data_IF_284876754755
#
_entry.id   IF_284876754755
#
_cell.length_a   1.000
_cell.length_b   1.000
_cell.length_c   1.000
_cell.angle_alpha   90.00
_cell.angle_beta   90.00
_cell.angle_gamma   90.00
#
_symmetry.space_group_name_H-M   'P 1'
#
loop_
_entity.id
_entity.type
_entity.pdbx_description
1 polymer ?
#
# COMPACT_ATOMS: atom_id res chain seq x y z
N UNK A 1 55.77 -11.43 9.37
CA UNK A 1 54.73 -12.12 8.23
C UNK A 1 53.47 -11.83 9.19
N UNK A 2 52.86 -10.70 8.73
CA UNK A 2 51.60 -10.49 8.72
C UNK A 2 50.25 -10.85 7.68
N UNK A 3 49.30 -11.99 8.89
CA UNK A 3 48.36 -12.69 8.24
C UNK A 3 48.01 -11.97 7.31
N UNK A 4 47.84 -12.10 5.84
CA UNK A 4 46.49 -11.50 4.86
C UNK A 4 45.40 -11.65 5.76
N UNK A 5 44.96 -10.53 6.38
CA UNK A 5 43.76 -9.81 6.47
C UNK A 5 42.54 -10.77 5.13
N UNK A 6 42.27 -11.94 5.03
CA UNK A 6 41.41 -11.99 4.15
C UNK A 6 40.01 -12.04 4.73
N UNK A 7 39.58 -10.61 3.85
CA UNK A 7 38.58 -10.22 4.14
C UNK A 7 37.77 -10.98 3.09
N UNK A 8 36.84 -11.91 4.27
CA UNK A 8 35.49 -12.58 3.25
C UNK A 8 34.09 -12.10 3.66
N UNK A 9 33.85 -10.99 3.70
CA UNK A 9 32.70 -10.34 3.25
C UNK A 9 32.32 -10.02 2.35
N UNK A 10 31.51 -11.51 1.77
CA UNK A 10 31.03 -11.99 0.91
C UNK A 10 29.55 -11.72 1.54
N UNK A 11 28.81 -10.70 1.15
CA UNK A 11 27.19 -10.22 1.63
C UNK A 11 26.83 -11.31 1.90
N UNK A 12 26.23 -11.59 3.29
CA UNK A 12 25.28 -12.54 3.80
C UNK A 12 23.78 -12.34 2.71
N UNK A 13 23.62 -13.28 2.31
CA UNK A 13 23.05 -14.07 1.13
C UNK A 13 21.54 -12.89 0.39
N UNK A 14 22.03 -12.18 0.02
CA UNK A 14 20.71 -10.83 -0.37
C UNK A 14 20.46 -11.33 -1.81
N UNK A 15 20.05 -12.52 -1.91
CA UNK A 15 20.18 -13.03 -2.93
C UNK A 15 18.32 -12.85 -3.28
N UNK A 16 17.56 -12.82 -4.72
CA UNK A 16 16.12 -13.36 -4.98
C UNK A 16 16.07 -14.94 -4.37
N UNK A 17 14.77 -15.12 -3.61
CA UNK A 17 15.32 -16.60 -3.25
C UNK A 17 14.00 -17.11 -4.48
N UNK A 18 14.71 -18.82 -5.06
CA UNK A 18 14.04 -18.84 -5.64
C UNK A 18 12.98 -20.80 -5.64
N UNK A 19 12.02 -20.64 -5.74
CA UNK A 19 11.33 -21.95 -5.03
C UNK A 19 10.69 -22.90 -6.21
N UNK A 20 10.62 -23.85 -6.58
CA UNK A 20 10.40 -24.71 -7.55
C UNK A 20 9.31 -25.38 -7.64
N UNK A 21 7.92 -25.74 -8.12
CA UNK A 21 7.00 -26.23 -8.37
C UNK A 21 6.46 -27.32 -9.65
N UNK A 22 6.51 -28.38 -9.55
CA UNK A 22 6.34 -29.24 -10.55
C UNK A 22 4.99 -28.81 -10.57
N UNK A 23 4.49 -29.45 -12.18
CA UNK A 23 3.19 -29.73 -12.38
C UNK A 23 2.49 -30.71 -11.11
N UNK A 24 2.85 -31.90 -11.21
CA UNK A 24 2.24 -32.99 -10.01
C UNK A 24 1.72 -31.75 -8.86
N UNK A 25 3.08 -31.30 -8.50
CA UNK A 25 2.57 -30.99 -7.36
C UNK A 25 1.78 -29.52 -6.96
N UNK A 26 1.39 -28.90 -7.88
CA UNK A 26 0.36 -28.33 -8.50
C UNK A 26 -0.74 -29.06 -8.48
N UNK A 27 -1.07 -29.76 -8.78
CA UNK A 27 -2.20 -30.15 -9.15
C UNK A 27 -2.55 -30.84 -7.98
N UNK A 28 -1.85 -31.10 -6.94
CA UNK A 28 -2.05 -31.40 -5.75
C UNK A 28 -2.09 -30.72 -4.31
N UNK A 29 -1.99 -29.51 -5.06
CA UNK A 29 -1.47 -28.27 -3.94
C UNK A 29 -0.60 -28.62 -3.04
N UNK A 30 0.81 -29.01 -3.19
CA UNK A 30 1.44 -28.63 -2.47
C UNK A 30 2.26 -27.88 -2.34
N UNK A 31 3.03 -27.11 -1.52
CA UNK A 31 3.96 -25.99 -1.56
C UNK A 31 5.39 -26.16 -1.99
N UNK A 32 5.58 -24.92 -2.86
CA UNK A 32 7.09 -25.11 -3.23
C UNK A 32 8.48 -25.39 -2.83
N UNK A 33 9.33 -25.59 -3.58
CA UNK A 33 10.42 -26.07 -2.71
C UNK A 33 11.33 -24.66 -3.12
N UNK A 34 12.47 -24.31 -1.82
CA UNK A 34 13.54 -23.53 -2.26
C UNK A 34 14.52 -24.58 -3.47
N UNK A 35 14.57 -23.90 -3.90
CA UNK A 35 15.71 -24.54 -5.17
C UNK A 35 17.20 -23.87 -4.64
N UNK A 36 17.03 -22.59 -4.38
CA UNK A 36 18.46 -21.96 -3.87
C UNK A 36 17.72 -20.43 -4.28
N UNK A 37 19.43 -19.38 -3.94
CA UNK A 37 18.88 -18.40 -4.06
C UNK A 37 19.77 -17.64 -5.64
N UNK A 38 18.90 -16.76 -6.30
CA UNK A 38 19.63 -16.60 -7.72
C UNK A 38 20.44 -15.69 -7.49
N UNK A 39 21.90 -16.14 -8.11
CA UNK A 39 22.63 -15.51 -8.85
C UNK A 39 23.01 -14.35 -9.46
N UNK A 40 22.29 -14.80 -10.63
CA UNK A 40 21.92 -14.35 -11.92
C UNK A 40 20.91 -15.01 -12.92
N UNK A 41 20.25 -13.86 -13.76
CA UNK A 41 19.47 -14.42 -14.53
C UNK A 41 19.68 -13.37 -15.77
N UNK A 42 19.19 -13.82 -16.66
CA UNK A 42 18.71 -13.58 -18.25
C UNK A 42 17.49 -14.12 -19.19
N UNK A 43 17.23 -12.97 -19.73
CA UNK A 43 16.29 -13.67 -20.67
C UNK A 43 14.65 -13.85 -20.34
N UNK A 44 14.51 -13.43 -19.08
CA UNK A 44 12.86 -13.00 -18.25
C UNK A 44 12.08 -11.72 -19.76
N UNK A 45 12.73 -11.42 -19.96
CA UNK A 45 11.95 -10.01 -21.28
C UNK A 45 12.68 -10.05 -22.38
N UNK A 46 11.83 -11.52 -22.90
CA UNK A 46 12.47 -11.45 -24.37
C UNK A 46 11.35 -12.84 -24.95
N UNK A 47 11.63 -12.92 -26.15
CA UNK A 47 10.28 -13.30 -26.96
C UNK A 47 9.89 -12.36 -28.17
N UNK A 48 10.53 -12.83 -29.34
CA UNK A 48 10.14 -11.48 -30.48
C UNK A 48 8.94 -12.52 -30.91
N UNK A 49 8.27 -11.47 -31.49
CA UNK A 49 6.78 -11.82 -32.36
C UNK A 49 7.10 -11.48 -33.99
N UNK A 50 7.35 -12.97 -34.72
CA UNK A 50 6.97 -12.55 -35.69
C UNK A 50 5.95 -12.31 -36.57
N UNK A 51 5.49 -10.71 -36.95
CA UNK A 51 4.16 -10.69 -37.99
C UNK A 51 3.94 -11.12 -38.95
N UNK A 52 3.42 -12.20 -38.95
CA UNK A 52 2.92 -13.01 -40.50
C UNK A 52 1.88 -11.91 -41.08
N UNK A 53 2.40 -11.04 -42.14
CA UNK A 53 1.72 -9.99 -42.87
C UNK A 53 1.07 -11.45 -44.11
N UNK A 54 -0.37 -11.49 -43.81
CA UNK A 54 -0.95 -12.11 -44.64
C UNK A 54 -1.45 -11.11 -45.72
N UNK A 55 -1.35 -11.09 -47.27
CA UNK A 55 -2.00 -10.44 -47.81
C UNK A 55 -3.52 -11.22 -48.55
N UNK A 56 -4.50 -10.88 -48.28
CA UNK A 56 -5.70 -11.55 -48.40
C UNK A 56 -5.56 -11.87 -49.73
N UNK A 57 -6.15 -12.36 -50.59
CA UNK A 57 -5.91 -12.81 -52.48
C UNK A 57 -7.32 -12.31 -52.80
N UNK A 58 -8.45 -12.27 -51.96
CA UNK A 58 -9.28 -11.33 -51.81
C UNK A 58 -10.30 -10.39 -51.13
N UNK A 59 -9.04 -9.53 -50.85
CA UNK A 59 -9.47 -7.82 -50.46
C UNK A 59 -9.63 -6.52 -51.02
N UNK A 60 -10.63 -6.20 -51.23
CA UNK A 60 -10.78 -5.09 -52.60
C UNK A 60 -11.05 -3.76 -51.47
N UNK A 61 -10.61 -3.54 -50.19
CA UNK A 61 -10.67 -2.47 -49.30
C UNK A 61 -9.86 -2.35 -48.57
N UNK A 62 -8.94 -2.84 -48.61
CA UNK A 62 -7.23 -2.70 -48.14
C UNK A 62 -7.21 -2.61 -46.58
N UNK A 63 -7.79 -3.04 -45.96
CA UNK A 63 -8.01 -3.37 -44.09
C UNK A 63 -7.40 -4.00 -43.97
N UNK A 64 -6.10 -3.29 -43.23
CA UNK A 64 -4.79 -4.70 -43.31
C UNK A 64 -5.38 -5.38 -42.02
N UNK A 65 -5.23 -6.95 -42.69
CA UNK A 65 -5.38 -8.03 -41.31
C UNK A 65 -3.63 -8.33 -40.55
N UNK A 66 -3.76 -7.44 -39.73
CA UNK A 66 -2.20 -7.67 -38.75
C UNK A 66 -2.78 -8.99 -38.17
N UNK A 67 -2.26 -10.48 -38.48
CA UNK A 67 -2.48 -11.45 -37.75
C UNK A 67 -1.40 -11.63 -36.76
N UNK A 68 -1.71 -11.83 -35.47
CA UNK A 68 -0.83 -11.73 -34.29
C UNK A 68 -0.17 -13.34 -34.66
N UNK A 69 1.01 -13.29 -35.12
CA UNK A 69 2.18 -14.55 -34.97
C UNK A 69 2.36 -15.38 -33.77
N UNK A 70 3.35 -16.46 -33.92
CA UNK A 70 3.48 -16.74 -32.94
C UNK A 70 4.88 -16.22 -32.34
N UNK A 71 4.34 -15.82 -31.11
CA UNK A 71 6.00 -15.85 -30.01
C UNK A 71 6.90 -16.71 -29.58
N UNK A 72 7.81 -16.43 -30.20
CA UNK A 72 8.49 -17.62 -29.71
C UNK A 72 9.19 -17.45 -28.39
N UNK A 73 9.34 -18.78 -28.08
CA UNK A 73 9.69 -18.78 -25.95
C UNK A 73 11.29 -18.13 -25.69
N UNK A 74 11.18 -17.32 -24.87
CA UNK A 74 12.62 -16.64 -24.34
C UNK A 74 12.90 -17.95 -23.79
N UNK A 75 14.36 -18.00 -24.60
CA UNK A 75 15.98 -18.53 -23.63
C UNK A 75 16.01 -17.59 -22.26
N UNK A 76 15.91 -18.20 -21.11
CA UNK A 76 16.25 -17.61 -19.76
C UNK A 76 17.53 -19.02 -19.57
N UNK A 77 18.06 -17.72 -19.17
CA UNK A 77 19.20 -18.44 -18.37
C UNK A 77 19.22 -18.01 -16.82
N UNK A 78 19.39 -19.37 -15.77
CA UNK A 78 19.76 -18.75 -14.01
C UNK A 78 20.63 -19.29 -13.90
N UNK A 79 21.40 -18.91 -12.66
CA UNK A 79 22.15 -19.16 -11.78
C UNK A 79 21.74 -19.78 -10.38
N UNK A 80 21.62 -20.38 -9.52
CA UNK A 80 21.51 -20.98 -8.30
C UNK A 80 22.61 -20.74 -7.65
N UNK A 81 22.67 -20.42 -6.52
CA UNK A 81 23.47 -20.59 -5.09
C UNK A 81 22.81 -21.56 -4.69
N UNK A 82 23.15 -23.16 -3.93
CA UNK A 82 21.98 -24.18 -3.91
C UNK A 82 22.55 -25.11 -2.11
N UNK A 83 24.06 -24.92 -2.37
CA UNK A 83 24.41 -25.05 -1.00
C UNK A 83 25.81 -24.23 -0.73
N UNK A 84 25.72 -23.96 0.81
CA UNK A 84 26.94 -23.13 0.80
C UNK A 84 27.28 -22.95 2.69
N UNK A 85 28.46 -22.39 3.01
CA UNK A 85 28.33 -22.59 4.85
C UNK A 85 27.92 -20.66 4.81
N UNK A 86 27.46 -20.42 5.46
CA UNK A 86 26.48 -19.12 6.45
C UNK A 86 26.46 -19.13 8.26
N UNK A 87 27.16 -18.68 8.64
CA UNK A 87 26.94 -18.19 10.00
C UNK A 87 27.72 -19.37 10.57
N UNK A 88 28.44 -20.26 10.23
CA UNK A 88 28.97 -21.15 10.43
C UNK A 88 28.23 -22.78 10.12
N UNK A 89 27.02 -22.65 9.88
CA UNK A 89 26.21 -23.66 9.18
C UNK A 89 26.16 -24.08 7.92
N UNK A 90 25.64 -25.61 7.21
CA UNK A 90 25.75 -25.24 5.75
C UNK A 90 24.42 -25.74 5.83
N UNK A 91 23.94 -24.46 4.86
CA UNK A 91 23.00 -24.56 4.24
C UNK A 91 22.67 -25.43 2.53
N UNK A 92 21.58 -25.94 2.77
CA UNK A 92 21.41 -27.25 1.54
C UNK A 92 19.96 -26.98 0.84
N UNK A 93 19.60 -27.14 -0.63
CA UNK A 93 18.10 -26.51 -0.89
C UNK A 93 18.20 -27.42 -1.81
N UNK A 94 16.67 -28.57 -1.53
CA UNK A 94 16.80 -29.40 -2.15
C UNK A 94 15.67 -29.41 -3.66
N UNK A 95 15.65 -28.25 -3.67
CA UNK A 95 14.77 -28.30 -4.80
C UNK A 95 15.99 -27.88 -6.22
N UNK A 96 16.60 -28.20 -5.86
CA UNK A 96 17.83 -28.17 -7.06
C UNK A 96 17.80 -29.63 -7.78
N UNK A 97 17.42 -30.54 -6.85
CA UNK A 97 17.02 -31.87 -6.88
C UNK A 97 15.92 -32.39 -8.11
N UNK A 98 15.12 -31.54 -7.42
CA UNK A 98 13.84 -31.40 -8.30
C UNK A 98 14.13 -31.16 -9.98
N UNK A 99 14.88 -29.66 -9.50
CA UNK A 99 15.19 -29.13 -11.40
C UNK A 99 15.92 -29.94 -12.09
N UNK A 100 17.12 -30.81 -11.54
CA UNK A 100 17.52 -32.13 -12.18
C UNK A 100 17.13 -33.10 -12.63
N UNK A 101 15.82 -33.51 -11.81
CA UNK A 101 14.76 -34.75 -12.32
C UNK A 101 13.88 -34.06 -13.22
N UNK A 102 13.30 -32.91 -13.15
CA UNK A 102 12.17 -32.16 -14.51
C UNK A 102 13.22 -31.83 -15.64
N UNK A 103 14.74 -32.14 -15.34
CA UNK A 103 15.48 -31.74 -16.67
C UNK A 103 15.55 -33.27 -17.35
N UNK A 104 16.14 -34.28 -16.48
CA UNK A 104 16.07 -35.55 -17.03
C UNK A 104 14.44 -36.37 -17.27
N UNK A 105 13.38 -36.13 -16.97
CA UNK A 105 12.29 -36.44 -17.48
C UNK A 105 11.10 -35.56 -18.64
N UNK A 106 12.41 -34.44 -18.64
CA UNK A 106 12.20 -33.62 -19.34
C UNK A 106 10.41 -32.96 -18.92
N UNK A 107 10.08 -32.49 -18.01
CA UNK A 107 8.69 -31.91 -17.24
C UNK A 107 8.61 -30.43 -17.38
N UNK A 108 7.89 -29.99 -17.32
CA UNK A 108 7.47 -28.45 -16.98
C UNK A 108 7.64 -28.23 -15.48
N UNK A 109 7.86 -26.71 -15.09
CA UNK A 109 7.86 -26.73 -14.00
C UNK A 109 7.55 -24.78 -13.83
N UNK A 110 7.41 -25.03 -12.67
CA UNK A 110 6.90 -23.01 -11.93
C UNK A 110 8.12 -23.34 -11.60
N UNK A 111 8.69 -22.00 -11.44
CA UNK A 111 9.87 -21.50 -11.17
C UNK A 111 9.27 -19.91 -10.44
N UNK A 112 9.30 -19.65 -9.14
CA UNK A 112 8.87 -18.93 -8.77
C UNK A 112 9.84 -17.81 -7.84
N UNK A 113 10.05 -17.20 -8.58
CA UNK A 113 11.04 -15.53 -7.71
C UNK A 113 10.29 -14.63 -6.66
N UNK A 114 10.83 -15.15 -5.99
CA UNK A 114 10.70 -14.15 -4.77
C UNK A 114 11.58 -12.78 -4.29
N UNK A 115 10.99 -12.00 -4.78
CA UNK A 115 12.15 -9.98 -4.97
C UNK A 115 11.68 -10.01 -3.26
N UNK A 116 12.77 -9.57 -3.02
CA UNK A 116 12.92 -9.08 -1.36
C UNK A 116 12.92 -7.78 -1.69
N UNK A 117 12.12 -6.65 -2.26
CA UNK A 117 11.42 -5.96 -2.10
C UNK A 117 10.19 -5.03 -1.28
N UNK A 118 9.87 -4.10 -0.73
CA UNK A 118 9.07 -3.86 0.29
C UNK A 118 7.63 -4.58 -0.05
N UNK A 119 7.15 -5.02 -0.98
CA UNK A 119 5.82 -5.71 -1.83
C UNK A 119 6.10 -7.04 -0.83
N UNK A 120 7.31 -7.55 -0.97
CA UNK A 120 7.77 -9.24 -1.36
C UNK A 120 7.36 -9.66 -2.34
N UNK A 121 7.55 -8.69 -3.64
CA UNK A 121 7.23 -9.28 -4.96
C UNK A 121 7.36 -10.70 -5.79
N UNK A 122 5.96 -11.73 -5.75
CA UNK A 122 6.07 -12.93 -5.77
C UNK A 122 5.86 -13.03 -7.26
N UNK A 123 7.34 -14.00 -8.68
CA UNK A 123 6.61 -14.25 -10.39
C UNK A 123 6.60 -15.51 -10.14
N UNK A 124 5.46 -16.04 -10.16
CA UNK A 124 5.49 -17.45 -10.78
C UNK A 124 5.47 -17.43 -12.55
N UNK A 125 7.03 -18.31 -12.91
CA UNK A 125 7.42 -18.57 -14.20
C UNK A 125 7.07 -19.76 -14.20
N UNK A 126 6.35 -20.14 -15.49
CA UNK A 126 6.18 -21.23 -16.28
C UNK A 126 7.62 -21.65 -17.21
N UNK A 127 7.86 -23.10 -16.81
CA UNK A 127 9.47 -22.98 -17.83
C UNK A 127 9.42 -24.72 -18.21
N UNK A 128 10.27 -25.10 -19.01
CA UNK A 128 10.52 -26.02 -19.72
C UNK A 128 12.10 -26.13 -19.73
N UNK A 129 12.94 -27.01 -18.62
CA UNK A 129 13.72 -27.00 -18.77
C UNK A 129 15.26 -27.48 -20.17
N UNK A 130 16.18 -26.74 -20.32
CA UNK A 130 16.36 -26.87 -22.00
C UNK A 130 18.34 -27.74 -21.28
N UNK A 131 18.74 -27.29 -20.90
CA UNK A 131 20.25 -27.54 -19.77
C UNK A 131 19.91 -27.28 -18.33
N UNK A 132 20.72 -27.94 -17.78
CA UNK A 132 20.82 -28.37 -16.11
C UNK A 132 22.50 -28.42 -15.91
N UNK A 133 23.78 -27.96 -14.81
CA UNK A 133 24.33 -28.07 -15.10
C UNK A 133 24.86 -27.68 -13.30
N UNK A 134 25.46 -28.87 -12.51
CA UNK A 134 25.85 -28.21 -10.91
C UNK A 134 27.46 -28.13 -11.53
N UNK A 135 27.73 -27.08 -10.67
CA UNK A 135 29.34 -26.22 -10.36
C UNK A 135 29.38 -26.48 -9.38
N UNK A 136 30.45 -26.81 -9.00
CA UNK A 136 30.85 -26.69 -7.75
C UNK A 136 32.25 -25.20 -8.12
N UNK A 137 31.86 -23.98 -7.02
CA UNK A 137 32.80 -23.24 -7.24
C UNK A 137 34.01 -23.42 -6.04
N UNK A 138 34.87 -22.44 -5.69
CA UNK A 138 35.70 -22.30 -4.48
C UNK A 138 35.27 -21.97 -3.05
N UNK A 139 35.66 -22.34 -2.19
CA UNK A 139 35.28 -22.01 -0.92
C UNK A 139 33.83 -22.55 -0.36
N UNK A 140 33.34 -23.68 -1.26
CA UNK A 140 32.50 -24.79 -0.49
C UNK A 140 30.76 -23.88 -1.24
N UNK A 141 30.51 -23.38 -2.10
CA UNK A 141 29.46 -22.65 -2.22
C UNK A 141 29.77 -23.93 -4.01
N UNK A 142 28.63 -24.47 -4.16
CA UNK A 142 27.84 -25.10 -4.67
C UNK A 142 26.64 -24.32 -5.59
N UNK A 143 26.83 -24.53 -7.17
CA UNK A 143 25.52 -23.67 -8.21
C UNK A 143 25.15 -24.22 -9.31
N UNK A 144 23.94 -23.98 -9.41
CA UNK A 144 23.53 -25.09 -10.65
C UNK A 144 22.91 -24.05 -11.66
N UNK A 145 23.41 -24.13 -12.96
CA UNK A 145 23.29 -23.31 -14.02
C UNK A 145 22.18 -23.90 -14.91
N UNK A 146 21.07 -23.22 -15.13
CA UNK A 146 19.94 -23.69 -16.05
C UNK A 146 19.37 -22.94 -17.01
N UNK A 147 19.49 -23.64 -17.92
CA UNK A 147 18.64 -23.13 -19.31
C UNK A 147 17.55 -23.60 -19.29
N UNK A 148 16.42 -22.80 -20.20
CA UNK A 148 15.14 -22.99 -19.63
C UNK A 148 14.47 -22.42 -20.98
N UNK A 149 12.98 -22.82 -21.63
CA UNK A 149 12.45 -22.04 -22.47
C UNK A 149 11.22 -21.53 -21.88
N UNK A 150 11.00 -20.44 -21.26
CA UNK A 150 9.43 -19.72 -20.70
C UNK A 150 8.81 -20.14 -21.66
N UNK A 151 7.38 -20.56 -20.53
CA UNK A 151 6.34 -20.80 -21.26
C UNK A 151 5.33 -19.79 -21.17
N UNK A 152 4.60 -18.93 -21.50
CA UNK A 152 3.53 -17.69 -21.75
C UNK A 152 4.47 -16.69 -20.80
N UNK A 153 3.46 -16.16 -20.09
CA UNK A 153 3.64 -14.51 -19.19
C UNK A 153 4.34 -15.22 -17.70
N UNK A 154 4.81 -14.34 -17.14
CA UNK A 154 5.32 -14.67 -15.97
C UNK A 154 3.53 -14.11 -15.26
N UNK A 155 3.42 -14.86 -14.43
CA UNK A 155 1.74 -14.44 -13.54
C UNK A 155 2.62 -13.75 -12.07
N UNK A 156 2.14 -12.60 -11.84
CA UNK A 156 2.42 -12.20 -10.39
C UNK A 156 1.30 -12.81 -9.37
N UNK A 157 1.72 -13.37 -8.68
CA UNK A 157 1.33 -14.41 -7.25
C UNK A 157 1.66 -13.68 -6.30
N UNK A 158 2.23 -12.14 -5.86
CA UNK A 158 2.39 -11.86 -4.93
C UNK A 158 1.37 -11.78 -3.79
N UNK A 159 1.24 -12.77 -2.42
CA UNK A 159 -0.02 -12.27 -1.86
C UNK A 159 -0.45 -11.06 -1.26
N UNK A 160 -1.51 -11.14 -1.05
CA UNK A 160 -2.03 -9.89 -0.52
C UNK A 160 -1.36 -9.42 1.15
N UNK A 161 -0.96 -8.58 1.59
CA UNK A 161 -0.35 -7.91 2.79
C UNK A 161 -0.90 -6.55 3.30
N UNK A 162 -0.99 -6.97 4.00
CA UNK A 162 -1.53 -4.93 4.81
C UNK A 162 -0.72 -4.10 5.18
N UNK A 163 -0.59 -2.82 4.67
CA UNK A 163 0.20 -2.13 5.30
C UNK A 163 0.53 -2.23 5.68
N UNK A 164 2.01 -2.25 6.49
CA UNK A 164 2.75 -2.32 7.49
C UNK A 164 3.36 -0.53 7.80
N UNK A 165 3.42 -0.04 8.91
CA UNK A 165 4.38 0.93 9.34
C UNK A 165 4.09 1.15 10.77
N UNK A 166 5.12 2.25 11.33
CA UNK A 166 4.89 2.64 12.63
C UNK A 166 3.56 3.26 13.01
N UNK A 167 3.57 3.90 12.00
CA UNK A 167 2.18 4.85 12.32
C UNK A 167 1.10 4.45 11.57
N UNK A 168 1.00 3.28 11.57
CA UNK A 168 -0.50 3.15 10.46
C UNK A 168 -0.83 1.55 11.66
N UNK A 169 -1.93 1.49 12.10
CA UNK A 169 -3.08 0.72 12.92
C UNK A 169 -4.21 0.02 12.16
N UNK A 170 -4.88 -1.26 12.39
CA UNK A 170 -5.52 -1.94 11.47
C UNK A 170 -6.61 -2.03 12.88
N UNK A 171 -7.52 -1.79 12.70
CA UNK A 171 -8.88 -2.04 13.53
C UNK A 171 -10.37 -2.26 13.39
N UNK A 172 -11.15 -2.76 14.23
CA UNK A 172 -12.11 -3.23 13.83
C UNK A 172 -13.19 -1.92 14.65
N UNK A 173 -13.04 -1.54 15.69
CA UNK A 173 -13.03 -0.79 16.54
C UNK A 173 -13.57 0.50 15.98
N UNK A 174 -15.29 0.95 16.13
CA UNK A 174 -15.48 2.10 15.75
C UNK A 174 -15.05 3.26 16.06
N UNK A 175 -14.69 4.43 15.14
CA UNK A 175 -14.36 5.86 15.35
C UNK A 175 -15.19 6.80 15.15
N UNK A 176 -15.41 7.61 15.91
CA UNK A 176 -16.36 8.76 15.68
C UNK A 176 -15.67 10.18 15.84
N UNK A 177 -15.96 10.91 14.34
CA UNK A 177 -15.59 11.79 13.61
C UNK A 177 -15.82 12.54 14.91
N UNK A 178 -14.26 13.44 15.37
CA UNK A 178 -14.55 14.42 16.22
C UNK A 178 -13.77 14.35 17.54
N UNK A 179 -13.80 13.16 17.57
CA UNK A 179 -13.47 12.32 18.84
C UNK A 179 -11.51 13.03 18.82
N UNK A 180 -11.20 12.73 20.37
CA UNK A 180 -9.65 13.18 20.54
C UNK A 180 -9.23 11.61 20.99
N UNK A 181 -8.23 10.98 20.57
CA UNK A 181 -7.04 10.45 20.95
C UNK A 181 -5.35 10.83 20.66
N UNK A 182 -5.49 10.80 22.24
CA UNK A 182 -3.55 11.29 22.25
C UNK A 182 -2.93 10.36 21.58
N UNK A 183 -3.22 9.12 21.74
CA UNK A 183 -2.26 8.26 21.67
C UNK A 183 -2.00 7.78 19.67
N UNK A 184 -2.99 8.77 19.07
CA UNK A 184 -2.91 8.11 17.60
C UNK A 184 -2.81 9.55 16.96
N UNK A 185 -1.97 10.57 17.37
CA UNK A 185 -1.44 11.69 17.05
C UNK A 185 -0.82 11.14 15.46
N UNK A 186 -0.71 11.57 14.19
CA UNK A 186 0.08 11.38 13.09
C UNK A 186 -0.22 9.98 12.99
N UNK A 187 -1.25 9.25 13.42
CA UNK A 187 -1.41 8.15 12.76
C UNK A 187 -2.20 8.03 11.46
N UNK A 188 -1.89 6.73 10.66
CA UNK A 188 -3.32 6.74 10.08
C UNK A 188 -3.78 4.99 10.46
N UNK A 189 -5.39 5.24 10.90
CA UNK A 189 -5.79 4.10 10.77
C UNK A 189 -6.97 3.25 9.80
N UNK A 190 -6.52 2.15 9.96
CA UNK A 190 -7.38 1.34 8.88
C UNK A 190 -8.69 0.98 9.30
N UNK A 191 -9.72 1.08 9.49
CA UNK A 191 -10.85 0.37 10.22
C UNK A 191 -11.90 -0.64 9.11
N UNK A 192 -11.88 -1.78 9.60
CA UNK A 192 -12.04 -2.18 8.97
C UNK A 192 -13.93 -2.94 9.56
N UNK A 193 -15.37 -2.58 8.90
CA UNK A 193 -16.13 -2.80 9.65
C UNK A 193 -16.96 -4.53 9.53
N UNK A 194 -15.62 -5.21 8.71
CA UNK A 194 -15.69 -6.51 9.12
C UNK A 194 -14.54 -7.56 10.12
N UNK A 195 -14.92 -8.01 10.65
CA UNK A 195 -13.24 -8.41 11.23
C UNK A 195 -12.97 -9.60 10.29
N UNK A 196 -13.62 -10.23 9.37
CA UNK A 196 -12.52 -11.21 8.91
C UNK A 196 -11.87 -10.65 7.60
N UNK A 197 -12.27 -8.99 7.75
CA UNK A 197 -11.54 -8.18 6.29
C UNK A 197 -9.90 -8.02 6.77
N UNK A 198 -10.23 -8.28 8.20
CA UNK A 198 -8.26 -8.13 9.24
C UNK A 198 -7.83 -9.33 8.72
N UNK A 199 -7.95 -10.32 8.35
CA UNK A 199 -7.20 -12.12 8.00
C UNK A 199 -7.35 -12.06 6.62
N UNK A 200 -8.24 -11.60 5.53
CA UNK A 200 -8.26 -11.60 4.11
C UNK A 200 -9.58 -11.17 3.71
N UNK A 201 -9.01 -9.94 2.92
CA UNK A 201 -10.44 -9.49 1.97
C UNK A 201 -10.60 -10.30 1.50
N UNK A 202 -12.47 -10.06 0.96
CA UNK A 202 -12.86 -10.13 -0.23
C UNK A 202 -13.38 -9.26 -1.72
N UNK A 203 -13.71 -9.93 -2.69
CA UNK A 203 -13.82 -8.41 -3.58
C UNK A 203 -14.84 -7.80 -3.11
N UNK A 204 -14.98 -6.26 -2.85
CA UNK A 204 -15.95 -5.65 -2.31
C UNK A 204 -15.66 -4.96 -0.78
N UNK A 205 -15.22 -5.50 -0.58
CA UNK A 205 -14.67 -5.67 1.23
C UNK A 205 -14.38 -4.25 1.00
N UNK A 206 -14.84 -3.28 2.34
CA UNK A 206 -14.82 -2.07 2.26
C UNK A 206 -13.99 -1.83 3.68
N UNK A 207 -12.94 -0.95 3.63
CA UNK A 207 -12.26 -0.10 4.85
C UNK A 207 -12.44 1.36 5.02
N UNK A 208 -12.54 1.54 6.26
CA UNK A 208 -12.25 3.25 6.21
C UNK A 208 -10.88 3.65 6.88
N UNK A 209 -10.37 4.99 5.92
CA UNK A 209 -9.03 5.47 6.33
C UNK A 209 -8.83 6.41 6.80
N UNK A 210 -8.82 6.63 8.45
CA UNK A 210 -8.65 7.66 9.03
C UNK A 210 -7.15 8.32 9.01
N UNK A 211 -6.33 10.16 8.91
CA UNK A 211 -5.42 9.98 8.87
C UNK A 211 -5.64 11.52 10.15
N UNK A 212 -4.98 10.96 11.12
CA UNK A 212 -4.92 11.63 12.01
C UNK A 212 -4.54 13.06 12.07
N UNK A 213 -4.85 14.23 12.71
CA UNK A 213 -3.90 15.17 12.63
C UNK A 213 -3.17 15.13 14.02
N UNK A 214 -1.71 15.75 13.86
CA UNK A 214 -0.26 15.15 14.30
C UNK A 214 -0.23 16.43 15.43
N UNK A 215 -1.10 17.27 15.79
CA UNK A 215 -1.36 17.95 16.89
C UNK A 215 -1.99 17.62 18.51
N UNK A 216 -3.36 16.99 18.15
CA UNK A 216 -4.54 16.84 18.54
C UNK A 216 -4.56 15.48 18.56
N UNK A 217 -4.54 14.55 17.45
CA UNK A 217 -4.81 13.46 17.41
C UNK A 217 -6.67 13.24 17.75
N UNK A 218 -7.38 14.24 16.71
CA UNK A 218 -8.59 14.50 15.98
C UNK A 218 -9.13 13.26 15.13
N UNK A 219 -10.08 12.71 15.21
CA UNK A 219 -10.50 11.76 14.51
C UNK A 219 -11.31 12.38 13.26
N UNK A 220 -10.74 12.29 11.66
CA UNK A 220 -11.28 13.07 10.65
C UNK A 220 -12.48 12.39 10.36
N UNK A 221 -12.95 13.19 9.19
CA UNK A 221 -13.60 11.93 8.05
C UNK A 221 -12.72 11.36 7.92
N UNK A 222 -13.18 10.01 7.27
CA UNK A 222 -12.64 8.89 7.01
C UNK A 222 -12.53 9.19 5.27
N UNK A 223 -11.63 8.48 4.17
CA UNK A 223 -11.74 8.19 3.35
C UNK A 223 -12.72 6.75 3.05
N UNK A 224 -12.60 6.21 1.97
CA UNK A 224 -13.70 4.64 1.64
C UNK A 224 -12.30 4.02 1.23
N UNK A 225 -12.13 3.26 1.27
CA UNK A 225 -11.33 2.07 0.29
C UNK A 225 -12.25 0.93 -0.23
N UNK A 226 -12.33 0.45 -1.42
CA UNK A 226 -12.76 -1.23 -1.36
C UNK A 226 -11.45 -1.95 -1.93
N UNK A 227 -12.01 -3.06 -1.70
CA UNK A 227 -10.72 -4.32 -2.36
C UNK A 227 -11.51 -4.79 -3.37
N UNK A 228 -10.23 -4.52 -4.48
CA UNK A 228 -10.48 -4.78 -6.30
C UNK A 228 -10.46 -6.46 -6.75
N UNK A 229 -10.16 -6.24 -7.46
CA UNK A 229 -10.18 -7.53 -8.71
C UNK A 229 -8.63 -7.74 -8.55
N UNK A 230 -7.27 -6.85 -8.52
CA UNK A 230 -6.46 -6.94 -8.24
C UNK A 230 -5.59 -6.96 -6.61
N UNK A 231 -6.33 -7.72 -5.99
CA UNK A 231 -5.50 -8.04 -4.61
C UNK A 231 -5.54 -6.44 -3.71
N UNK A 232 -6.32 -5.45 -4.24
CA UNK A 232 -5.49 -3.63 -3.68
C UNK A 232 -6.59 -3.47 -2.79
N UNK A 233 -6.71 -2.19 -1.93
CA UNK A 233 -7.49 -1.38 -1.82
C UNK A 233 -7.46 0.14 -2.20
N UNK A 234 -8.59 0.08 -2.82
CA UNK A 234 -8.59 1.29 -3.86
C UNK A 234 -9.46 2.77 -3.00
N UNK A 235 -8.86 3.90 -3.24
CA UNK A 235 -9.77 4.95 -2.77
C UNK A 235 -10.83 4.72 -3.70
N UNK A 236 -12.03 4.66 -2.82
CA UNK A 236 -13.65 4.72 -4.07
C UNK A 236 -14.48 5.77 -3.32
N UNK A 237 -13.84 6.40 -2.33
CA UNK A 237 -14.77 7.59 -1.93
C UNK A 237 -13.28 8.46 -1.14
N UNK A 238 -12.89 9.28 -1.46
CA UNK A 238 -12.15 10.75 -0.88
C UNK A 238 -12.93 10.68 0.43
N UNK A 239 -11.86 11.82 1.51
CA UNK A 239 -12.69 12.11 2.69
C UNK A 239 -13.31 13.12 2.29
N UNK A 240 -14.34 13.32 3.15
CA UNK A 240 -15.11 14.29 3.30
C UNK A 240 -14.08 15.67 3.70
N UNK A 241 -14.99 16.69 3.15
CA UNK A 241 -13.56 17.54 3.24
C UNK A 241 -13.43 18.19 5.09
N UNK A 242 -12.38 18.52 5.26
CA UNK A 242 -11.97 18.71 6.84
C UNK A 242 -12.98 19.75 7.26
N UNK A 243 -13.01 20.27 8.66
CA UNK A 243 -14.23 21.46 8.74
C UNK A 243 -13.23 22.80 8.16
N UNK A 244 -14.64 23.50 7.09
CA UNK A 244 -14.04 24.34 6.93
C UNK A 244 -14.54 25.57 7.64
N UNK A 245 -13.65 26.68 7.82
CA UNK A 245 -14.27 27.53 8.34
C UNK A 245 -14.51 28.83 7.80
N UNK A 246 -16.02 29.13 7.50
CA UNK A 246 -17.03 30.30 7.37
C UNK A 246 -16.16 31.57 6.75
N UNK A 247 -15.82 31.39 4.77
CA UNK A 247 -15.17 32.64 4.69
C UNK A 247 -16.15 32.94 3.86
N UNK A 248 -16.28 34.55 4.60
CA UNK A 248 -17.49 35.94 4.24
C UNK A 248 -16.37 36.91 4.67
N UNK A 249 -16.41 38.21 3.99
CA UNK A 249 -15.51 39.32 4.09
C UNK A 249 -16.37 39.84 5.57
N UNK A 250 -17.50 39.62 5.92
CA UNK A 250 -17.86 40.03 7.54
C UNK A 250 -17.48 39.36 8.36
N UNK A 251 -16.74 38.09 8.24
CA UNK A 251 -16.54 37.31 8.97
C UNK A 251 -15.24 36.94 9.75
N UNK A 252 -15.08 37.54 10.74
CA UNK A 252 -13.34 37.19 11.65
C UNK A 252 -13.59 35.94 12.05
N UNK A 253 -12.28 35.23 12.17
CA UNK A 253 -12.03 34.00 12.96
C UNK A 253 -10.78 34.67 14.07
N UNK A 254 -10.74 34.76 15.10
CA UNK A 254 -10.04 35.22 16.52
C UNK A 254 -9.49 34.07 17.42
N UNK A 255 -8.45 33.97 17.91
CA UNK A 255 -8.03 33.06 18.94
C UNK A 255 -7.06 33.92 20.27
N UNK A 256 -6.53 35.36 19.92
CA UNK A 256 -5.86 35.92 21.03
C UNK A 256 -6.51 36.69 21.81
N UNK A 257 -7.59 37.52 21.27
CA UNK A 257 -8.10 38.12 22.24
C UNK A 257 -9.54 38.16 21.91
N UNK A 258 -10.18 38.11 23.01
CA UNK A 258 -11.81 37.92 23.28
C UNK A 258 -12.60 39.43 22.90
N UNK A 259 -13.30 39.80 22.36
CA UNK A 259 -14.51 40.58 22.74
C UNK A 259 -15.01 41.10 23.94
N UNK A 260 -15.55 42.26 24.65
CA UNK A 260 -15.64 42.42 26.33
C UNK A 260 -17.47 43.41 25.01
N UNK A 261 -18.30 42.56 26.02
CA UNK A 261 -19.56 42.87 25.69
C UNK A 261 -19.58 44.82 25.86
N UNK A 262 -20.26 45.27 25.20
CA UNK A 262 -20.25 46.68 25.37
C UNK A 262 -19.15 47.49 24.56
N UNK A 263 -18.27 46.73 24.40
CA UNK A 263 -16.98 47.76 24.40
C UNK A 263 -16.88 47.93 22.60
N UNK A 264 -16.68 49.18 22.02
CA UNK A 264 -16.90 49.88 20.97
C UNK A 264 -15.75 49.07 20.05
N UNK A 265 -15.73 48.85 18.83
CA UNK A 265 -14.62 48.41 17.79
C UNK A 265 -15.00 48.83 16.26
N UNK A 266 -15.07 50.14 16.37
CA UNK A 266 -15.35 50.79 15.28
C UNK A 266 -14.68 50.53 14.01
N UNK A 267 -13.49 49.43 13.34
CA UNK A 267 -13.10 49.08 12.46
C UNK A 267 -13.67 47.98 12.08
N UNK A 268 -14.46 47.47 12.85
CA UNK A 268 -15.27 46.13 13.45
C UNK A 268 -16.54 46.29 12.32
N UNK A 269 -17.40 47.32 12.71
CA UNK A 269 -18.63 47.75 12.50
C UNK A 269 -19.21 46.91 11.61
N UNK A 270 -20.58 46.05 11.34
CA UNK A 270 -21.00 45.13 10.88
C UNK A 270 -20.70 43.49 10.66
N UNK A 271 -19.45 43.73 11.33
CA UNK A 271 -18.99 42.10 11.14
C UNK A 271 -18.90 41.58 12.23
N UNK A 272 -19.26 40.07 12.24
CA UNK A 272 -19.10 38.79 13.10
C UNK A 272 -18.19 38.26 13.34
N UNK A 273 -17.81 38.24 14.72
CA UNK A 273 -16.27 37.53 15.22
C UNK A 273 -16.81 36.27 15.66
N UNK A 274 -16.01 35.04 15.22
CA UNK A 274 -16.02 33.94 16.52
C UNK A 274 -14.80 33.63 17.05
N UNK A 275 -14.65 33.71 18.58
CA UNK A 275 -13.70 33.89 19.22
C UNK A 275 -13.53 32.02 19.50
N UNK A 276 -12.50 31.39 19.65
CA UNK A 276 -11.54 30.30 19.67
C UNK A 276 -10.88 30.32 20.86
N UNK A 277 -11.66 29.97 22.47
CA UNK A 277 -10.93 29.91 23.51
C UNK A 277 -9.70 28.94 23.60
N UNK A 278 -9.72 28.25 22.59
CA UNK A 278 -8.73 26.81 22.16
C UNK A 278 -7.85 27.21 20.87
N UNK A 279 -6.78 28.02 20.96
CA UNK A 279 -6.68 28.17 19.66
C UNK A 279 -6.34 26.90 18.40
N UNK A 280 -5.77 26.16 18.95
CA UNK A 280 -6.21 24.44 18.09
C UNK A 280 -7.31 24.57 17.60
N UNK A 281 -8.55 24.60 18.01
CA UNK A 281 -9.94 24.40 17.40
C UNK A 281 -10.08 25.19 16.66
N UNK A 282 -9.60 26.07 16.39
CA UNK A 282 -9.84 26.99 15.10
C UNK A 282 -9.10 26.05 13.81
N UNK A 283 -8.60 25.19 13.78
CA UNK A 283 -7.17 24.35 13.31
C UNK A 283 -7.99 22.58 13.18
N UNK A 284 -8.13 22.13 13.99
CA UNK A 284 -8.66 21.15 14.61
C UNK A 284 -10.00 20.80 15.22
N UNK A 285 -11.06 21.68 15.20
CA UNK A 285 -11.53 21.38 16.13
C UNK A 285 -12.47 20.00 16.59
N UNK A 286 -12.39 19.37 17.95
CA UNK A 286 -12.98 18.19 18.59
C UNK A 286 -14.17 18.40 19.16
N UNK A 287 -15.00 17.18 19.23
CA UNK A 287 -16.13 17.35 19.38
C UNK A 287 -16.05 18.02 21.02
N UNK A 288 -17.26 18.71 21.33
CA UNK A 288 -17.15 19.11 22.22
C UNK A 288 -16.50 20.77 22.70
N UNK A 289 -15.43 20.85 21.59
CA UNK A 289 -14.92 22.35 21.61
C UNK A 289 -16.03 23.25 21.40
N UNK A 290 -15.82 24.39 21.67
CA UNK A 290 -16.26 26.23 22.07
C UNK A 290 -16.16 26.83 21.02
N UNK A 291 -17.15 27.34 20.70
CA UNK A 291 -16.61 29.32 20.02
C UNK A 291 -17.35 29.90 20.64
N UNK A 292 -16.59 31.20 20.76
CA UNK A 292 -18.06 32.63 21.29
C UNK A 292 -18.20 33.24 19.91
N UNK A 293 -19.47 33.51 19.53
CA UNK A 293 -20.08 34.47 18.08
C UNK A 293 -20.13 35.45 19.15
N UNK A 294 -20.10 36.73 18.18
CA UNK A 294 -20.39 37.98 18.33
C UNK A 294 -20.32 38.55 17.07
N UNK A 295 -21.54 39.70 17.56
CA UNK A 295 -21.70 40.50 16.53
C UNK A 295 -21.78 42.09 16.65
N UNK A 296 -20.88 43.04 16.03
CA UNK A 296 -20.57 44.18 15.86
C UNK A 296 -21.52 45.07 15.31
N UNK A 297 -22.11 45.85 16.21
CA UNK A 297 -23.21 46.31 15.57
C UNK A 297 -23.10 47.60 14.50
N UNK A 298 -23.58 47.76 13.28
CA UNK A 298 -22.89 48.35 12.28
C UNK A 298 -23.00 50.02 12.48
N UNK A 299 -24.17 50.57 13.31
CA UNK A 299 -24.28 51.71 13.66
C UNK A 299 -23.03 52.51 14.52
N UNK A 300 -23.22 51.80 15.69
CA UNK A 300 -22.65 52.26 16.82
C UNK A 300 -21.22 51.23 17.35
N UNK A 301 -21.25 50.30 16.60
CA UNK A 301 -19.60 49.89 16.75
C UNK A 301 -19.86 48.64 17.93
N UNK A 302 -20.38 48.69 18.84
CA UNK A 302 -20.79 47.83 20.07
C UNK A 302 -20.80 46.08 20.40
N UNK A 303 -20.36 45.21 20.63
CA UNK A 303 -20.54 44.04 20.54
C UNK A 303 -21.44 43.65 21.05
N UNK A 304 -21.94 42.79 20.69
CA UNK A 304 -23.36 41.96 21.19
C UNK A 304 -22.82 41.22 22.63
N UNK A 305 -23.47 40.12 23.27
CA UNK A 305 -23.41 39.54 24.59
C UNK A 305 -22.63 38.35 23.72
N UNK A 306 -21.83 37.37 24.07
CA UNK A 306 -21.22 36.24 22.98
C UNK A 306 -22.37 35.27 23.18
N UNK A 307 -22.94 34.55 21.93
CA UNK A 307 -23.18 33.48 22.16
C UNK A 307 -22.41 32.41 22.02
N UNK A 308 -22.53 30.72 22.60
CA UNK A 308 -21.87 29.96 22.50
C UNK A 308 -22.39 28.92 21.43
N UNK A 309 -21.22 28.54 20.87
CA UNK A 309 -21.56 27.15 20.04
C UNK A 309 -20.70 25.91 19.84
N UNK A 310 -20.70 24.79 19.84
CA UNK A 310 -20.16 23.56 20.02
C UNK A 310 -19.99 22.90 18.70
N UNK A 311 -18.74 22.53 18.76
CA UNK A 311 -18.46 21.64 17.95
C UNK A 311 -19.04 19.97 17.73
N UNK A 312 -19.89 19.83 16.87
CA UNK A 312 -20.17 18.30 16.60
C UNK A 312 -20.16 17.60 15.21
N UNK A 313 -19.97 16.63 15.23
CA UNK A 313 -19.51 15.76 13.80
C UNK A 313 -19.56 17.03 12.47
N UNK A 314 -18.38 17.59 12.44
CA UNK A 314 -17.86 18.69 11.54
C UNK A 314 -18.41 19.92 11.65
N UNK A 315 -19.45 20.48 12.21
CA UNK A 315 -19.69 21.51 12.32
C UNK A 315 -19.86 22.56 13.30
N UNK A 316 -19.70 23.72 13.77
CA UNK A 316 -20.58 24.62 14.98
C UNK A 316 -21.58 24.79 14.89
N UNK A 317 -22.48 24.26 15.75
CA UNK A 317 -23.87 24.70 16.23
C UNK A 317 -24.25 25.40 17.33
N UNK A 318 -25.15 26.27 18.04
CA UNK A 318 -25.92 26.56 18.83
C UNK A 318 -26.05 25.51 19.72
N UNK A 319 -25.51 25.50 20.76
CA UNK A 319 -25.85 24.30 21.49
C UNK A 319 -27.43 23.80 21.35
N UNK A 320 -27.43 22.62 21.25
CA UNK A 320 -28.94 21.97 21.28
C UNK A 320 -29.22 22.15 22.47
N UNK A 321 -30.67 22.78 23.34
CA UNK A 321 -31.07 22.81 24.25
C UNK A 321 -31.41 21.00 24.92
N UNK A 322 -30.51 20.87 25.68
CA UNK A 322 -30.60 19.27 26.25
C UNK A 322 -31.96 19.55 26.74
N UNK A 323 -33.08 18.52 26.65
CA UNK A 323 -34.33 18.80 27.39
C UNK A 323 -35.24 20.38 27.38
N UNK A 324 -35.92 19.63 26.62
CA UNK A 324 -37.48 20.72 26.66
C UNK A 324 -38.42 19.53 25.91
N UNK A 325 -38.52 18.38 27.54
CA UNK A 325 -40.03 17.97 27.38
C UNK A 325 -41.20 18.82 27.38
N UNK A 326 -41.80 18.93 26.15
CA UNK A 326 -43.05 19.14 26.62
C UNK A 326 -44.25 18.01 25.71
#
# INVERSE_FOLDING_TARGET
MSKDKIITDAPDVQGLRVLVLSRAMESLGKEAIQAGFLTSISGLKGGTRESQKLSPINDRDYEEINAVGKKTSATVNMNLLYKFVKDGNLESYEGVNYLEKAFEENEEVFIIVEINDERKTTLKIKMKLTGFELQSEANNKFSANITAEKIGEAKDITPFRFEESQNIEHTTKALNVGDVMSDKKGKIIYFYPKESTLEKPELNDERMVYVFDEVRGVIPNPSTQTFNENNEFITTKEADKVWEKENDENIIHESKTEPEQGQTYEELKGKTLYFYPNALTLLYPANEDIRKKYTIDQSSGIASEATMQTFLNGKFSDALRKGGKK
#
